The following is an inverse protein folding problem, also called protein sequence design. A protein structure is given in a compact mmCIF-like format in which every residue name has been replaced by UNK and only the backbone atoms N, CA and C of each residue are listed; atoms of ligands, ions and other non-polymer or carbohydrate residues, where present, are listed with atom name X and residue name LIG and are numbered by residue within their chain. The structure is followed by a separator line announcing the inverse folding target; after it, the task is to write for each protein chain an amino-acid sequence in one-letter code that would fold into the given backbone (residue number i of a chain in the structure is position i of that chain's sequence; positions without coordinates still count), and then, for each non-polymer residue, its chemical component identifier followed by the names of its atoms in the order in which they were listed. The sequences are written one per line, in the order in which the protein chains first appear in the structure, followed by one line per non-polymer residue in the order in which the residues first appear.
data_IF_181631545577
#
_entry.id   IF_181631545577
#
_cell.length_a   1.000
_cell.length_b   1.000
_cell.length_c   1.000
_cell.angle_alpha   90.00
_cell.angle_beta   90.00
_cell.angle_gamma   90.00
#
_symmetry.space_group_name_H-M   'P 1'
#
loop_
_entity.id
_entity.type
_entity.pdbx_description
1 polymer ?
#
# COMPACT_ATOMS: atom_id res chain seq x y z
N UNK A 1 -70.83 -12.80 46.34
CA UNK A 1 -70.98 -13.53 45.58
C UNK A 1 -71.15 -12.88 44.35
N UNK A 2 -69.78 -13.10 43.83
CA UNK A 2 -69.64 -12.40 42.50
C UNK A 2 -69.16 -13.38 41.42
N UNK A 3 -69.71 -14.28 40.00
CA UNK A 3 -69.53 -15.06 39.75
C UNK A 3 -68.21 -14.18 38.49
N UNK A 4 -67.00 -15.02 38.06
CA UNK A 4 -66.03 -14.69 37.15
C UNK A 4 -66.67 -15.16 35.57
N UNK A 5 -65.69 -14.60 34.34
CA UNK A 5 -66.17 -15.27 33.37
C UNK A 5 -65.15 -15.87 32.82
N UNK A 6 -65.98 -16.96 31.99
CA UNK A 6 -65.23 -18.09 31.66
C UNK A 6 -64.39 -17.74 30.16
N UNK A 7 -63.08 -18.62 30.44
CA UNK A 7 -62.15 -18.39 29.04
C UNK A 7 -62.13 -18.68 28.33
N UNK A 8 -62.57 -18.89 26.98
CA UNK A 8 -62.37 -19.12 25.81
C UNK A 8 -60.90 -19.06 25.20
N UNK A 9 -60.35 -20.38 24.94
CA UNK A 9 -58.74 -20.29 24.11
C UNK A 9 -59.29 -20.45 22.74
N UNK A 10 -58.21 -19.66 21.93
CA UNK A 10 -58.49 -19.62 20.02
C UNK A 10 -57.60 -20.90 20.10
N UNK A 11 -57.82 -21.10 19.27
CA UNK A 11 -57.41 -22.40 18.33
C UNK A 11 -56.09 -21.69 17.87
N UNK A 12 -55.23 -22.06 18.16
CA UNK A 12 -54.08 -22.92 17.20
C UNK A 12 -53.41 -23.52 16.26
N UNK A 13 -54.02 -23.39 15.00
CA UNK A 13 -53.84 -24.54 14.18
C UNK A 13 -52.82 -23.60 13.17
N UNK A 14 -51.62 -23.48 13.36
CA UNK A 14 -50.81 -22.96 12.56
C UNK A 14 -50.18 -24.20 12.10
N UNK A 15 -50.34 -24.48 10.83
CA UNK A 15 -49.71 -25.01 9.72
C UNK A 15 -48.47 -24.93 9.24
N UNK A 16 -47.91 -26.23 10.20
CA UNK A 16 -46.36 -26.04 9.80
C UNK A 16 -46.64 -26.93 8.00
N UNK A 17 -46.15 -25.66 7.68
CA UNK A 17 -45.45 -25.82 5.90
C UNK A 17 -43.86 -25.49 6.31
N UNK A 18 -43.37 -26.10 7.37
CA UNK A 18 -42.44 -26.31 6.66
C UNK A 18 -41.41 -27.98 5.91
N UNK A 19 -41.99 -27.44 4.17
CA UNK A 19 -41.62 -28.67 3.31
C UNK A 19 -40.05 -28.62 3.46
N UNK A 20 -39.69 -29.90 3.60
CA UNK A 20 -38.29 -29.96 3.80
C UNK A 20 -37.66 -29.84 2.78
N UNK A 21 -37.06 -28.74 2.45
CA UNK A 21 -36.07 -27.77 1.59
C UNK A 21 -34.69 -28.69 1.78
N UNK A 22 -34.17 -29.81 1.42
CA UNK A 22 -33.06 -30.75 1.92
C UNK A 22 -32.02 -29.82 0.85
N UNK A 23 -31.49 -28.60 0.91
CA UNK A 23 -30.16 -28.24 0.48
C UNK A 23 -29.48 -29.53 0.52
N UNK A 24 -28.77 -29.75 -0.31
CA UNK A 24 -27.26 -30.47 -0.81
C UNK A 24 -26.44 -29.76 -1.10
N UNK A 25 -25.74 -29.15 0.37
CA UNK A 25 -24.87 -27.85 -0.12
C UNK A 25 -23.52 -28.65 0.53
N UNK A 26 -23.11 -29.14 -0.24
CA UNK A 26 -21.66 -29.97 0.27
C UNK A 26 -20.87 -28.42 1.25
N UNK A 27 -20.33 -28.93 2.18
CA UNK A 27 -19.38 -27.94 2.78
C UNK A 27 -17.91 -28.17 2.98
N UNK A 28 -17.10 -27.64 2.31
CA UNK A 28 -15.80 -27.71 2.46
C UNK A 28 -14.89 -27.19 4.02
N UNK A 29 -14.03 -27.96 4.48
CA UNK A 29 -13.51 -27.48 5.54
C UNK A 29 -12.28 -26.85 4.65
N UNK A 30 -12.00 -25.27 4.97
CA UNK A 30 -10.65 -24.61 4.70
C UNK A 30 -9.88 -24.23 5.91
N UNK A 31 -8.36 -24.71 5.93
CA UNK A 31 -7.80 -23.95 7.13
C UNK A 31 -6.85 -22.95 6.51
N UNK A 32 -6.46 -21.89 7.41
CA UNK A 32 -5.97 -20.41 7.25
C UNK A 32 -5.44 -19.92 8.38
N UNK A 33 -4.20 -20.22 8.28
CA UNK A 33 -2.96 -20.19 9.47
C UNK A 33 -3.51 -21.63 10.59
N UNK A 34 -3.51 -20.48 11.84
CA UNK A 34 -4.50 -21.74 12.53
C UNK A 34 -5.86 -22.06 12.71
N UNK A 35 -6.94 -21.53 11.98
CA UNK A 35 -8.46 -21.37 12.15
C UNK A 35 -8.97 -22.15 10.75
N UNK A 36 -9.63 -23.26 11.02
CA UNK A 36 -10.22 -23.98 10.21
C UNK A 36 -11.84 -23.48 10.43
N UNK A 37 -12.48 -23.02 9.09
CA UNK A 37 -13.75 -22.91 8.70
C UNK A 37 -14.47 -23.97 7.83
N UNK A 38 -15.78 -24.14 8.10
CA UNK A 38 -16.90 -25.16 7.26
C UNK A 38 -17.28 -23.93 6.55
N UNK A 39 -17.49 -24.15 5.28
CA UNK A 39 -18.11 -23.23 4.25
C UNK A 39 -19.02 -23.61 3.10
N UNK A 40 -20.09 -23.12 2.88
CA UNK A 40 -20.79 -24.16 1.39
C UNK A 40 -19.80 -23.75 0.11
N UNK A 41 -19.85 -24.78 -0.13
CA UNK A 41 -18.95 -24.72 -1.50
C UNK A 41 -19.36 -24.50 -2.65
N UNK A 42 -20.58 -24.72 -2.50
CA UNK A 42 -21.45 -23.58 -3.66
C UNK A 42 -21.07 -22.39 -3.71
N UNK A 43 -21.22 -21.60 -2.59
CA UNK A 43 -21.06 -20.19 -2.84
C UNK A 43 -19.65 -19.79 -2.93
N UNK A 44 -18.89 -20.53 -2.81
CA UNK A 44 -17.38 -19.98 -3.09
C UNK A 44 -17.35 -20.41 -5.01
N UNK A 45 -18.14 -21.58 -5.10
CA UNK A 45 -17.75 -21.67 -6.52
C UNK A 45 -18.58 -20.39 -7.29
N UNK A 46 -19.73 -20.48 -6.66
CA UNK A 46 -20.31 -19.47 -7.42
C UNK A 46 -19.94 -17.99 -7.43
N UNK A 47 -18.87 -17.66 -5.92
CA UNK A 47 -17.84 -16.43 -5.87
C UNK A 47 -17.12 -16.36 -6.45
N UNK A 48 -16.09 -17.25 -7.38
CA UNK A 48 -14.79 -17.56 -7.70
C UNK A 48 -14.46 -18.58 -8.32
N UNK A 49 -14.15 -18.15 -10.04
CA UNK A 49 -13.83 -18.97 -10.69
C UNK A 49 -12.73 -20.35 -10.21
N UNK A 50 -11.94 -19.17 -9.33
CA UNK A 50 -10.80 -20.46 -8.65
C UNK A 50 -10.94 -21.44 -7.96
N UNK A 51 -11.93 -20.96 -6.94
CA UNK A 51 -12.48 -22.04 -5.96
C UNK A 51 -13.73 -22.94 -6.71
N UNK A 52 -13.86 -22.55 -8.07
CA UNK A 52 -14.57 -23.77 -8.90
C UNK A 52 -13.75 -24.57 -9.48
N UNK A 53 -12.15 -23.90 -9.77
CA UNK A 53 -11.67 -25.20 -10.50
C UNK A 53 -10.48 -25.79 -9.09
N UNK A 54 -10.83 -25.51 -8.07
CA UNK A 54 -9.81 -26.08 -7.00
C UNK A 54 -10.65 -27.01 -6.45
N UNK A 55 -12.40 -26.96 -6.93
CA UNK A 55 -13.29 -28.02 -6.36
C UNK A 55 -13.36 -28.85 -7.29
N UNK A 56 -12.86 -28.88 -8.86
CA UNK A 56 -13.14 -29.35 -9.71
C UNK A 56 -11.84 -30.84 -9.49
N UNK A 57 -10.60 -30.66 -8.97
CA UNK A 57 -9.65 -31.58 -8.63
C UNK A 57 -10.31 -32.66 -7.57
N UNK A 58 -9.86 -33.76 -8.09
CA UNK A 58 -10.24 -34.88 -7.26
C UNK A 58 -9.66 -34.65 -5.93
N UNK A 59 -10.24 -34.72 -4.81
CA UNK A 59 -9.83 -34.73 -3.40
C UNK A 59 -9.97 -35.44 -2.68
N UNK A 60 -8.14 -36.24 -2.76
CA UNK A 60 -7.45 -36.86 -2.54
C UNK A 60 -7.71 -37.73 -1.19
N UNK A 61 -8.52 -37.13 0.15
CA UNK A 61 -8.62 -37.04 1.60
C UNK A 61 -9.90 -36.43 1.84
N UNK A 62 -10.23 -36.63 2.80
CA UNK A 62 -11.14 -35.64 3.45
C UNK A 62 -10.65 -34.38 4.35
N UNK A 63 -9.78 -33.78 3.87
CA UNK A 63 -8.32 -32.60 4.74
C UNK A 63 -8.87 -31.76 4.15
N UNK A 64 -9.04 -30.72 5.29
CA UNK A 64 -8.68 -29.49 5.41
C UNK A 64 -8.03 -28.65 3.81
N UNK A 65 -8.60 -27.78 3.17
CA UNK A 65 -7.68 -27.29 1.95
C UNK A 65 -7.21 -26.10 3.02
N UNK A 66 -5.88 -26.32 2.72
CA UNK A 66 -5.12 -25.25 3.48
C UNK A 66 -4.86 -23.88 2.08
N UNK A 67 -4.97 -22.84 2.90
CA UNK A 67 -5.35 -21.21 2.13
C UNK A 67 -4.27 -20.55 2.85
N UNK A 68 -3.13 -20.15 1.99
CA UNK A 68 -1.90 -19.20 2.56
C UNK A 68 -2.37 -17.28 2.37
N UNK A 69 -3.43 -17.22 3.14
CA UNK A 69 -4.09 -15.92 2.84
C UNK A 69 -4.32 -15.11 4.65
N UNK A 70 -4.25 -13.89 5.18
CA UNK A 70 -4.65 -13.63 5.93
C UNK A 70 -5.87 -14.25 6.16
N UNK A 71 -6.41 -14.61 8.00
CA UNK A 71 -7.14 -14.92 8.31
C UNK A 71 -8.40 -13.84 8.38
N UNK A 72 -8.02 -12.86 8.80
CA UNK A 72 -9.23 -11.60 9.01
C UNK A 72 -9.32 -11.06 8.04
N UNK A 73 -8.65 -10.72 6.50
CA UNK A 73 -9.13 -10.39 5.37
C UNK A 73 -10.16 -11.26 4.62
N UNK A 74 -9.98 -12.71 5.32
CA UNK A 74 -10.46 -13.87 4.45
C UNK A 74 -11.95 -13.46 5.22
N UNK A 75 -12.00 -13.65 6.65
CA UNK A 75 -13.63 -13.26 7.08
C UNK A 75 -14.19 -12.62 6.76
N UNK A 76 -13.41 -11.00 6.28
CA UNK A 76 -14.06 -10.04 6.18
C UNK A 76 -14.73 -10.36 4.30
N UNK A 77 -14.15 -11.61 4.04
CA UNK A 77 -14.34 -11.73 2.15
C UNK A 77 -15.88 -12.79 2.67
N UNK A 78 -15.68 -13.88 3.48
CA UNK A 78 -16.66 -14.62 4.12
C UNK A 78 -17.64 -14.28 4.29
N UNK A 79 -17.49 -12.50 5.04
CA UNK A 79 -18.50 -12.19 5.56
C UNK A 79 -19.77 -11.11 4.20
N UNK A 80 -18.99 -10.93 3.31
CA UNK A 80 -19.68 -10.50 2.11
C UNK A 80 -20.50 -11.41 1.74
N UNK A 81 -19.98 -12.49 1.41
CA UNK A 81 -20.55 -13.65 0.82
C UNK A 81 -21.72 -14.41 2.15
N UNK A 82 -21.90 -13.77 3.00
CA UNK A 82 -22.79 -15.04 3.98
C UNK A 82 -23.96 -13.32 4.30
N UNK A 83 -23.51 -12.21 4.62
CA UNK A 83 -24.38 -11.39 4.76
C UNK A 83 -26.15 -10.68 4.44
N UNK A 84 -26.69 -10.84 4.70
CA UNK A 84 -28.22 -10.59 4.17
C UNK A 84 -28.00 -8.95 3.54
N UNK A 85 -29.14 -9.16 2.49
CA UNK A 85 -29.28 -7.62 2.12
C UNK A 85 -29.61 -6.54 3.30
N UNK A 86 -30.18 -6.73 4.20
CA UNK A 86 -30.84 -5.95 5.07
C UNK A 86 -29.50 -5.86 5.87
N UNK A 87 -28.73 -6.71 6.75
CA UNK A 87 -27.71 -6.72 7.37
C UNK A 87 -26.49 -6.16 6.50
N UNK A 88 -26.56 -6.54 5.59
CA UNK A 88 -25.40 -5.14 4.61
C UNK A 88 -25.61 -3.74 4.35
N UNK A 89 -26.93 -3.38 4.13
CA UNK A 89 -27.38 -2.27 4.21
C UNK A 89 -27.40 -1.40 5.92
N UNK A 90 -27.48 -2.41 6.63
CA UNK A 90 -27.40 -1.71 7.85
C UNK A 90 -25.91 -1.31 8.34
N UNK A 91 -25.05 -2.02 7.81
CA UNK A 91 -23.59 -2.57 8.40
C UNK A 91 -23.28 -0.90 7.17
N UNK A 92 -23.19 -0.76 6.00
CA UNK A 92 -22.97 0.08 4.99
C UNK A 92 -23.42 1.67 5.59
N UNK A 93 -24.77 1.82 6.24
CA UNK A 93 -25.32 2.90 7.10
C UNK A 93 -24.14 3.07 8.81
N UNK A 94 -24.11 2.00 9.56
CA UNK A 94 -23.68 2.02 10.73
C UNK A 94 -22.03 2.04 10.58
N UNK A 95 -21.03 1.72 9.50
CA UNK A 95 -20.01 1.14 9.80
C UNK A 95 -19.60 2.76 9.32
N UNK A 96 -18.59 3.61 10.05
CA UNK A 96 -18.02 4.69 9.74
C UNK A 96 -16.31 4.56 9.80
N UNK A 97 -15.96 4.73 8.92
CA UNK A 97 -14.32 4.92 9.01
C UNK A 97 -13.67 3.84 8.85
N UNK A 98 -12.27 3.83 9.81
CA UNK A 98 -10.96 2.88 9.25
C UNK A 98 -11.20 1.39 9.65
N UNK A 99 -12.92 1.24 10.52
CA UNK A 99 -13.13 -0.52 10.50
C UNK A 99 -13.38 -0.96 9.14
N UNK A 100 -14.35 -0.06 8.78
CA UNK A 100 -15.39 0.12 7.41
C UNK A 100 -13.93 0.09 6.18
N UNK A 101 -13.28 0.63 6.41
CA UNK A 101 -11.99 0.71 5.09
C UNK A 101 -11.15 -0.41 5.40
N UNK A 102 -10.82 -0.93 6.29
CA UNK A 102 -10.15 -2.48 6.86
C UNK A 102 -11.26 -3.58 6.17
N UNK A 103 -12.11 -3.56 6.62
CA UNK A 103 -12.86 -4.64 6.18
C UNK A 103 -13.27 -4.46 4.57
N UNK A 104 -13.37 -3.40 3.94
CA UNK A 104 -13.29 -3.68 2.42
C UNK A 104 -12.32 -3.50 1.59
N UNK A 105 -11.24 -3.35 1.72
CA UNK A 105 -9.45 -3.35 1.66
C UNK A 105 -9.58 -4.69 1.78
N UNK A 106 -9.95 -5.89 3.00
CA UNK A 106 -9.73 -6.59 2.88
C UNK A 106 -10.84 -7.65 2.20
N UNK A 107 -12.27 -7.60 1.65
CA UNK A 107 -12.91 -7.82 0.58
C UNK A 107 -12.27 -7.88 -0.64
N UNK A 108 -11.54 -6.75 -1.16
CA UNK A 108 -10.99 -6.21 -2.37
C UNK A 108 -9.76 -7.14 -2.56
N UNK A 109 -8.78 -7.06 -1.90
CA UNK A 109 -7.34 -7.91 -1.92
C UNK A 109 -7.55 -9.45 -1.97
N UNK A 110 -8.74 -10.37 -0.83
CA UNK A 110 -9.24 -11.40 -1.24
C UNK A 110 -9.95 -12.41 -2.81
N UNK A 111 -10.84 -10.57 -3.14
CA UNK A 111 -11.63 -11.39 -4.10
C UNK A 111 -10.78 -11.04 -5.65
N UNK A 112 -9.67 -10.30 -5.21
CA UNK A 112 -8.84 -9.78 -6.36
C UNK A 112 -8.14 -11.20 -6.56
N UNK A 113 -7.78 -11.64 -5.31
CA UNK A 113 -6.49 -13.17 -5.48
C UNK A 113 -7.05 -14.20 -5.91
N UNK A 114 -8.69 -14.06 -6.01
CA UNK A 114 -9.15 -15.63 -6.11
C UNK A 114 -10.00 -15.56 -7.64
N UNK A 115 -9.81 -14.16 -8.30
CA UNK A 115 -10.55 -13.74 -9.64
C UNK A 115 -12.43 -13.66 -9.05
N UNK A 116 -12.44 -12.82 -8.22
CA UNK A 116 -14.05 -11.99 -7.83
C UNK A 116 -14.00 -11.26 -8.81
N UNK A 117 -14.00 -11.05 -10.12
CA UNK A 117 -13.38 -9.79 -10.75
C UNK A 117 -14.72 -8.75 -10.11
N UNK A 118 -16.09 -9.18 -10.23
CA UNK A 118 -17.23 -7.93 -9.78
C UNK A 118 -16.98 -7.37 -8.70
N UNK A 119 -16.54 -8.31 -7.53
CA UNK A 119 -16.76 -8.23 -6.03
C UNK A 119 -15.62 -7.57 -5.87
N UNK A 120 -14.06 -7.28 -6.45
CA UNK A 120 -13.03 -6.50 -6.66
C UNK A 120 -13.29 -5.58 -7.00
N UNK A 121 -14.14 -4.93 -7.95
CA UNK A 121 -14.07 -3.92 -8.66
C UNK A 121 -15.41 -2.69 -7.50
N UNK A 122 -16.35 -3.67 -7.34
CA UNK A 122 -17.48 -2.85 -6.09
C UNK A 122 -16.22 -2.69 -5.14
N UNK A 123 -15.37 -3.31 -4.40
CA UNK A 123 -14.50 -3.11 -3.11
C UNK A 123 -13.85 -1.96 -3.39
N UNK A 124 -13.42 -1.80 -4.57
CA UNK A 124 -12.14 -0.88 -5.07
C UNK A 124 -12.92 0.19 -5.40
N UNK A 125 -14.32 0.28 -5.81
CA UNK A 125 -14.83 1.60 -6.19
C UNK A 125 -15.01 1.76 -4.93
N UNK A 126 -16.11 1.13 -3.35
CA UNK A 126 -16.39 1.83 -2.28
C UNK A 126 -14.93 2.51 -1.62
N UNK A 127 -13.73 1.52 -1.71
CA UNK A 127 -12.17 2.48 -1.62
C UNK A 127 -12.13 4.02 -1.70
N UNK A 128 -11.89 3.55 -3.12
CA UNK A 128 -12.01 5.33 -3.87
C UNK A 128 -13.28 6.00 -2.96
N UNK A 129 -14.08 5.87 -2.79
CA UNK A 129 -15.45 6.56 -2.16
C UNK A 129 -14.51 7.14 -0.35
N UNK A 130 -13.84 6.38 -0.11
CA UNK A 130 -13.70 6.52 0.98
C UNK A 130 -12.34 7.27 1.24
N UNK A 131 -11.57 7.18 0.80
CA UNK A 131 -10.39 7.69 0.65
C UNK A 131 -10.45 9.37 0.81
N UNK A 132 -11.23 10.04 0.38
CA UNK A 132 -11.09 11.06 0.99
C UNK A 132 -12.24 11.82 2.02
N UNK A 133 -12.79 11.10 2.11
CA UNK A 133 -13.97 11.06 3.56
C UNK A 133 -13.19 11.30 4.69
N UNK A 134 -11.96 10.85 5.04
CA UNK A 134 -11.63 10.16 6.52
C UNK A 134 -9.99 9.96 6.32
N UNK A 135 -9.41 10.58 6.96
CA UNK A 135 -7.79 10.25 7.48
C UNK A 135 -7.48 8.85 7.96
N UNK A 136 -7.03 7.72 6.93
CA UNK A 136 -6.24 6.47 7.68
C UNK A 136 -4.88 6.99 8.39
N UNK A 137 -5.09 6.62 9.77
CA UNK A 137 -4.06 7.46 11.17
C UNK A 137 -3.28 5.85 11.24
N UNK A 138 -3.26 4.55 10.65
CA UNK A 138 -2.64 3.28 10.83
C UNK A 138 -1.88 3.19 9.82
N UNK A 139 -0.71 3.72 9.58
CA UNK A 139 0.68 3.25 8.98
C UNK A 139 0.06 1.61 8.29
N UNK A 140 0.07 0.94 8.75
CA UNK A 140 -0.21 -0.93 8.33
C UNK A 140 -1.65 -0.72 7.55
N UNK A 141 -2.64 -0.28 7.86
CA UNK A 141 -3.28 -0.05 6.88
C UNK A 141 -3.22 0.66 5.29
N UNK A 142 -2.87 1.86 5.76
CA UNK A 142 -2.23 2.29 4.87
C UNK A 142 -1.15 1.52 3.74
N UNK A 143 0.04 0.93 4.33
CA UNK A 143 0.93 -0.40 3.87
C UNK A 143 0.02 -1.41 2.80
N UNK A 144 -0.86 -1.59 3.34
CA UNK A 144 -1.44 -2.73 3.07
C UNK A 144 -2.64 -2.40 1.63
N UNK A 145 -3.26 -0.57 1.83
CA UNK A 145 -3.69 -0.34 0.53
C UNK A 145 -3.00 -0.11 -0.75
N UNK A 146 -1.35 0.64 -0.40
CA UNK A 146 -0.45 0.37 -1.09
C UNK A 146 0.02 -0.45 -2.26
N UNK A 147 0.35 -1.75 -1.03
CA UNK A 147 0.46 -2.96 -1.81
C UNK A 147 -0.65 -3.56 -2.91
N UNK A 148 -1.68 -3.41 -2.11
CA UNK A 148 -2.94 -4.10 -2.99
C UNK A 148 -3.14 -3.10 -3.79
N UNK A 149 -3.07 -1.76 -4.43
CA UNK A 149 -2.74 -1.08 -5.35
C UNK A 149 -2.39 -1.41 -6.51
N UNK A 150 -0.81 -1.39 -5.71
CA UNK A 150 0.26 -1.86 -6.69
C UNK A 150 0.49 -3.82 -7.43
N UNK A 151 -0.53 -4.36 -6.95
CA UNK A 151 -0.81 -5.45 -7.56
C UNK A 151 -2.40 -5.57 -8.75
N UNK A 152 -3.00 -4.87 -8.13
CA UNK A 152 -4.08 -4.57 -8.75
C UNK A 152 -4.47 -4.08 -10.28
N UNK A 153 -3.58 -5.25 -10.68
CA UNK A 153 -3.44 -5.09 -12.53
C UNK A 153 -4.84 -4.98 -12.78
N UNK A 154 -5.26 -4.09 -13.94
CA UNK A 154 -6.72 -3.67 -14.31
C UNK A 154 -7.86 -3.61 -13.43
N UNK A 155 -7.68 -3.42 -12.41
CA UNK A 155 -8.53 -3.13 -12.12
C UNK A 155 -9.24 -1.54 -11.56
N UNK A 156 -8.30 -0.80 -11.36
CA UNK A 156 -8.66 0.93 -11.43
C UNK A 156 -7.03 1.82 -11.27
N UNK A 157 -6.69 2.05 -12.75
CA UNK A 157 -5.81 3.18 -12.33
C UNK A 157 -5.53 4.00 -11.52
N UNK A 158 -6.74 4.30 -10.84
CA UNK A 158 -6.88 5.91 -9.78
C UNK A 158 -6.68 5.12 -8.63
N UNK A 159 -6.98 3.77 -8.24
CA UNK A 159 -6.60 3.54 -6.65
C UNK A 159 -5.31 3.54 -6.82
N UNK A 160 -4.06 3.10 -7.88
CA UNK A 160 -2.57 3.17 -7.50
C UNK A 160 -2.62 4.98 -7.15
N UNK A 161 -2.58 5.81 -8.13
CA UNK A 161 -2.27 7.25 -8.25
C UNK A 161 -3.01 7.77 -7.04
N UNK A 162 -4.43 7.52 -6.57
CA UNK A 162 -5.08 7.98 -5.17
C UNK A 162 -4.10 7.53 -3.69
N UNK A 163 -3.82 5.95 -4.02
CA UNK A 163 -3.34 5.77 -2.26
C UNK A 163 -1.86 6.30 -2.45
N UNK A 164 -1.08 6.48 -3.67
CA UNK A 164 0.02 7.23 -3.76
C UNK A 164 -0.24 8.52 -3.00
N UNK A 165 -0.62 9.29 -3.42
CA UNK A 165 -1.11 10.81 -3.61
C UNK A 165 -1.70 10.91 -1.74
N UNK A 166 -2.48 9.73 -1.08
CA UNK A 166 -2.52 9.98 0.19
C UNK A 166 -1.43 8.98 0.65
N UNK A 167 -0.84 8.04 0.65
CA UNK A 167 0.34 8.43 1.82
C UNK A 167 1.38 9.63 1.65
N UNK A 168 1.44 9.98 0.70
CA UNK A 168 2.35 11.24 0.29
C UNK A 168 1.26 12.71 1.17
N UNK A 169 0.55 12.43 1.28
CA UNK A 169 -0.51 12.98 2.19
C UNK A 169 -0.49 12.99 3.63
N UNK A 170 -0.52 11.60 4.21
CA UNK A 170 -0.02 11.06 5.24
C UNK A 170 1.55 12.02 5.68
N UNK A 171 2.16 10.99 4.99
CA UNK A 171 3.66 11.87 5.16
C UNK A 171 3.73 13.41 5.77
N UNK A 172 3.31 14.14 5.07
CA UNK A 172 3.40 15.52 4.67
C UNK A 172 2.82 15.94 6.11
N UNK A 173 1.79 15.25 6.78
CA UNK A 173 0.64 15.62 7.99
C UNK A 173 1.26 14.92 9.24
N UNK A 174 1.61 14.02 9.06
CA UNK A 174 2.21 13.20 10.58
C UNK A 174 3.15 13.68 11.04
N UNK A 175 2.69 13.44 12.40
CA UNK A 175 3.53 14.00 13.90
C UNK A 175 5.06 13.58 13.85
N UNK A 176 5.20 12.27 13.45
CA UNK A 176 6.20 11.30 13.42
C UNK A 176 6.60 10.94 11.84
N UNK A 177 7.18 11.54 10.72
CA UNK A 177 7.62 11.23 9.99
C UNK A 177 8.65 10.06 9.62
N UNK A 178 9.48 9.84 10.67
CA UNK A 178 10.11 8.40 10.47
C UNK A 178 9.39 7.19 10.41
N UNK A 179 7.99 7.01 11.25
CA UNK A 179 7.50 6.04 11.07
C UNK A 179 7.13 5.67 9.78
N UNK A 180 6.96 6.90 8.76
CA UNK A 180 6.73 6.63 7.72
C UNK A 180 7.56 6.39 6.54
N UNK A 181 9.00 6.99 7.13
CA UNK A 181 10.09 6.46 6.70
C UNK A 181 10.28 4.94 6.48
N UNK A 182 9.95 4.29 7.99
CA UNK A 182 10.63 2.85 7.71
C UNK A 182 9.35 2.03 7.48
N UNK A 183 8.13 2.48 7.40
CA UNK A 183 7.02 1.83 6.34
C UNK A 183 7.19 1.92 4.78
N UNK A 184 7.72 2.85 4.42
CA UNK A 184 8.55 2.98 2.70
C UNK A 184 10.10 1.83 2.78
N UNK A 185 10.32 1.74 3.85
CA UNK A 185 11.68 1.20 3.98
C UNK A 185 11.93 -0.41 4.17
N UNK A 186 11.00 -1.12 4.83
CA UNK A 186 10.23 -2.27 4.80
C UNK A 186 9.77 -2.55 3.49
N UNK A 187 9.16 -1.77 2.43
CA UNK A 187 8.58 -2.47 0.99
C UNK A 187 9.77 -2.11 0.10
N UNK A 188 11.13 -1.47 0.52
CA UNK A 188 12.14 -1.29 -0.17
C UNK A 188 11.54 0.03 -1.66
N UNK A 189 10.70 0.69 -1.21
CA UNK A 189 10.05 1.42 -2.59
C UNK A 189 11.02 2.84 -2.03
N UNK A 190 11.53 3.07 -3.26
CA UNK A 190 13.07 3.94 -3.13
C UNK A 190 12.24 5.57 -3.54
N UNK A 191 10.99 5.82 -3.86
CA UNK A 191 10.11 6.88 -4.24
C UNK A 191 9.65 7.27 -2.92
N UNK A 192 8.80 6.69 -2.18
CA UNK A 192 8.27 6.71 -0.78
C UNK A 192 9.47 6.90 0.45
N UNK A 193 10.63 6.35 -0.17
CA UNK A 193 11.33 6.96 1.37
C UNK A 193 12.31 8.12 0.85
N UNK A 194 12.42 8.56 -0.60
CA UNK A 194 12.72 9.70 -0.71
C UNK A 194 12.08 10.94 -0.37
N UNK A 195 10.65 10.41 -0.81
CA UNK A 195 10.10 11.67 0.06
C UNK A 195 9.27 11.72 1.56
N UNK A 196 9.48 10.70 2.20
CA UNK A 196 9.67 10.79 3.54
C UNK A 196 10.71 11.37 4.37
N UNK A 197 12.12 10.95 3.77
CA UNK A 197 13.02 12.09 3.84
C UNK A 197 13.28 13.36 3.54
N UNK A 198 12.65 13.57 2.40
CA UNK A 198 12.46 15.36 2.05
C UNK A 198 11.67 16.04 3.22
N UNK A 199 10.26 15.34 3.54
CA UNK A 199 9.83 15.55 4.64
C UNK A 199 10.55 15.86 6.06
N UNK A 200 10.93 15.20 6.58
CA UNK A 200 11.93 14.74 7.77
C UNK A 200 12.76 16.03 7.78
N UNK A 201 13.59 16.29 6.49
CA UNK A 201 14.21 17.67 6.69
C UNK A 201 13.76 19.11 6.68
N UNK A 202 12.34 19.15 5.79
CA UNK A 202 11.53 20.09 5.92
C UNK A 202 11.01 20.37 7.23
N UNK A 203 10.36 19.52 7.96
CA UNK A 203 9.61 19.80 9.15
C UNK A 203 10.89 19.36 10.81
N UNK A 204 11.29 18.89 10.99
CA UNK A 204 12.67 18.85 11.90
C UNK A 204 13.67 18.90 11.81
N UNK A 205 14.21 19.54 10.45
CA UNK A 205 15.64 19.73 10.04
C UNK A 205 16.84 18.50 10.71
N UNK A 206 18.06 18.74 11.17
CA UNK A 206 18.67 18.20 11.37
C UNK A 206 18.48 17.09 13.02
N UNK A 207 17.37 17.90 13.74
CA UNK A 207 17.07 17.54 15.14
C UNK A 207 16.79 15.61 15.25
N UNK A 208 16.09 15.50 13.89
CA UNK A 208 15.52 13.94 14.04
C UNK A 208 17.11 12.58 13.98
N UNK A 209 18.32 13.36 13.47
CA UNK A 209 19.48 12.56 13.49
C UNK A 209 19.56 11.65 14.85
N UNK A 210 18.90 12.34 15.85
CA UNK A 210 19.51 11.51 16.76
C UNK A 210 17.92 10.84 17.52
N UNK A 211 17.11 10.52 16.73
CA UNK A 211 16.23 9.27 16.37
C UNK A 211 16.95 7.94 16.14
N UNK A 212 16.93 7.29 17.42
CA UNK A 212 17.21 5.84 17.74
C UNK A 212 16.60 4.98 16.61
N UNK A 213 15.51 4.92 15.96
CA UNK A 213 14.86 4.41 15.07
C UNK A 213 16.02 4.26 13.48
N UNK A 214 16.13 5.44 13.49
CA UNK A 214 17.28 5.61 12.25
C UNK A 214 18.43 4.96 12.16
N UNK A 215 18.86 4.27 10.81
CA UNK A 215 20.29 3.94 10.76
C UNK A 215 21.44 4.74 10.52
N UNK A 216 22.40 4.31 10.80
CA UNK A 216 23.35 5.65 10.54
C UNK A 216 23.30 5.65 8.93
N UNK A 217 22.98 4.73 7.96
CA UNK A 217 23.03 5.45 6.75
C UNK A 217 21.57 6.57 6.37
N UNK A 218 20.18 5.88 7.62
CA UNK A 218 19.46 7.27 7.49
C UNK A 218 20.21 8.63 7.57
N UNK A 219 20.84 8.54 8.60
CA UNK A 219 21.02 9.31 9.05
C UNK A 219 22.38 10.29 8.08
N UNK A 220 23.05 9.70 7.48
CA UNK A 220 24.28 10.49 6.38
C UNK A 220 23.34 10.89 5.43
N UNK A 221 22.17 9.78 4.98
CA UNK A 221 20.86 10.71 4.30
C UNK A 221 20.56 11.86 4.51
N UNK A 222 20.20 11.96 5.37
CA UNK A 222 19.71 13.21 5.96
C UNK A 222 20.60 14.06 6.22
N UNK A 223 21.79 14.40 6.62
CA UNK A 223 22.87 15.02 7.01
C UNK A 223 23.12 15.16 5.23
N UNK A 224 23.04 14.74 4.35
CA UNK A 224 23.39 15.01 3.00
C UNK A 224 22.33 15.86 2.40
N UNK A 225 21.21 15.25 2.31
CA UNK A 225 19.80 16.20 2.13
C UNK A 225 19.59 17.13 2.24
N UNK A 226 20.32 17.73 3.84
CA UNK A 226 19.93 18.88 4.22
C UNK A 226 20.75 20.05 4.01
N UNK A 227 22.04 19.61 3.36
CA UNK A 227 22.92 20.13 2.81
C UNK A 227 23.27 20.56 1.37
N UNK A 228 22.48 19.36 0.53
CA UNK A 228 21.81 19.71 -0.37
C UNK A 228 20.67 20.80 -0.80
N UNK A 229 19.83 20.63 0.29
CA UNK A 229 18.47 21.67 0.03
C UNK A 229 19.20 23.23 0.71
N UNK A 230 19.99 23.36 1.96
CA UNK A 230 20.73 24.50 1.69
C UNK A 230 21.13 25.05 1.13
N UNK A 231 22.39 24.51 0.05
CA UNK A 231 22.05 25.10 -1.46
C UNK A 231 21.59 25.51 -2.55
N UNK A 232 20.54 24.76 -2.70
CA UNK A 232 19.52 24.80 -3.32
C UNK A 232 18.21 26.00 -2.84
N UNK A 233 18.20 26.09 -1.74
CA UNK A 233 17.27 27.11 -1.11
C UNK A 233 17.47 28.57 -1.62
N UNK A 234 18.78 29.02 -2.61
CA UNK A 234 18.71 30.31 -2.85
C UNK A 234 17.93 30.01 -4.42
N UNK A 235 17.59 28.77 -4.94
CA UNK A 235 17.16 28.99 -5.88
C UNK A 235 15.37 29.35 -6.38
N UNK A 236 14.76 30.27 -6.89
CA UNK A 236 13.70 30.71 -6.51
C UNK A 236 12.07 30.00 -6.52
N UNK A 237 11.92 30.31 -5.32
CA UNK A 237 10.45 29.12 -5.09
C UNK A 237 9.60 28.78 -6.08
N UNK A 238 9.68 29.71 -7.26
CA UNK A 238 9.02 29.05 -8.91
C UNK A 238 9.05 27.80 -9.40
N UNK A 239 10.34 27.22 -8.83
CA UNK A 239 10.69 25.82 -9.02
C UNK A 239 9.99 24.44 -8.15
N UNK A 240 9.42 24.63 -7.38
CA UNK A 240 9.58 23.66 -6.17
C UNK A 240 8.30 22.70 -6.65
N UNK A 241 7.32 22.73 -7.30
CA UNK A 241 6.40 21.69 -7.56
C UNK A 241 6.35 21.32 -9.07
N UNK A 242 6.85 20.49 -9.63
CA UNK A 242 6.13 19.47 -10.49
C UNK A 242 4.95 19.49 -10.87
N UNK A 243 4.48 20.01 -11.46
CA UNK A 243 2.84 19.63 -11.61
C UNK A 243 2.38 18.18 -12.22
N UNK A 244 3.16 17.25 -12.58
CA UNK A 244 2.66 16.16 -12.99
C UNK A 244 1.86 15.40 -12.16
N UNK A 245 0.46 15.12 -13.26
CA UNK A 245 -0.07 14.62 -12.06
C UNK A 245 -0.05 12.87 -11.91
N UNK A 246 0.78 12.10 -12.08
CA UNK A 246 1.83 11.03 -12.47
C UNK A 246 2.99 11.32 -12.33
N UNK A 247 4.40 10.98 -11.19
CA UNK A 247 5.55 10.77 -11.57
C UNK A 247 6.14 9.64 -11.67
N UNK A 248 5.54 8.92 -11.90
CA UNK A 248 6.22 7.49 -12.31
C UNK A 248 6.56 7.71 -14.06
N UNK A 249 5.26 8.27 -14.62
CA UNK A 249 5.22 7.85 -15.91
C UNK A 249 6.32 9.09 -16.71
N UNK A 250 6.63 9.73 -15.98
CA UNK A 250 7.62 11.21 -16.51
C UNK A 250 9.22 11.03 -16.18
N UNK A 251 9.67 10.02 -15.41
CA UNK A 251 10.68 9.94 -15.26
C UNK A 251 11.81 9.47 -16.00
N UNK A 252 12.63 10.14 -16.98
CA UNK A 252 13.50 9.39 -17.61
C UNK A 252 14.93 9.64 -17.16
N UNK A 253 15.26 8.86 -16.48
CA UNK A 253 16.66 8.78 -16.17
C UNK A 253 16.76 10.14 -14.52
N UNK A 254 15.59 9.62 -13.82
CA UNK A 254 15.75 10.68 -12.77
C UNK A 254 14.62 11.93 -13.09
N UNK A 255 14.65 12.23 -14.13
CA UNK A 255 14.16 13.71 -14.28
C UNK A 255 12.91 13.77 -14.78
N UNK A 256 11.54 14.77 -14.49
CA UNK A 256 10.67 14.93 -14.66
C UNK A 256 10.76 15.74 -15.89
N UNK A 257 10.05 14.85 -16.90
CA UNK A 257 10.28 15.53 -18.39
C UNK A 257 10.20 16.97 -18.68
N UNK A 258 9.32 17.49 -18.05
CA UNK A 258 8.73 18.64 -18.34
C UNK A 258 9.94 19.77 -17.95
N UNK A 259 11.12 19.35 -17.11
CA UNK A 259 12.05 20.01 -16.55
C UNK A 259 12.71 19.89 -17.45
N UNK A 260 13.40 19.07 -18.57
CA UNK A 260 14.21 18.46 -18.86
C UNK A 260 14.01 19.46 -21.03
N UNK A 261 12.85 20.20 -20.85
CA UNK A 261 12.81 21.09 -22.12
C UNK A 261 13.86 22.52 -21.91
N UNK A 262 14.64 23.35 -22.51
CA UNK A 262 15.32 23.89 -22.61
C UNK A 262 14.20 24.70 -22.86
N UNK A 263 13.52 26.00 -22.06
CA UNK A 263 12.74 27.03 -22.53
C UNK A 263 13.80 28.28 -23.22
N UNK A 264 14.88 28.21 -22.55
CA UNK A 264 15.79 28.96 -22.97
C UNK A 264 17.21 28.72 -23.77
N UNK A 265 16.73 29.07 -25.34
CA UNK A 265 18.30 28.89 -26.04
C UNK A 265 19.28 30.09 -25.82
N UNK A 266 20.52 30.62 -24.65
CA UNK A 266 20.90 31.91 -24.97
C UNK A 266 21.22 31.91 -26.23
N UNK A 267 21.64 33.12 -26.81
CA UNK A 267 22.34 33.60 -28.44
C UNK A 267 23.58 32.97 -28.09
N UNK A 268 24.39 32.10 -28.99
CA UNK A 268 25.60 32.11 -29.28
C UNK A 268 26.66 32.52 -28.13
N UNK A 269 27.29 31.30 -27.70
CA UNK A 269 28.46 31.74 -27.00
C UNK A 269 28.97 30.12 -27.27
N UNK A 270 30.41 30.08 -27.71
CA UNK A 270 31.29 29.43 -27.99
C UNK A 270 31.26 27.88 -27.70
N UNK A 271 31.31 26.92 -28.57
CA UNK A 271 31.08 25.58 -28.27
C UNK A 271 33.01 25.18 -28.01
N UNK A 272 33.76 25.14 -26.65
CA UNK A 272 34.49 24.09 -25.85
C UNK A 272 34.13 22.99 -25.95
N UNK A 273 34.92 22.07 -26.50
CA UNK A 273 34.80 20.42 -26.47
C UNK A 273 34.95 19.92 -24.59
N UNK A 274 33.88 19.42 -24.81
CA UNK A 274 34.28 18.89 -23.23
C UNK A 274 34.59 17.43 -23.13
N UNK A 275 35.24 16.87 -22.09
CA UNK A 275 36.42 15.83 -22.19
C UNK A 275 35.79 14.52 -22.35
N UNK A 276 36.31 13.88 -22.97
CA UNK A 276 35.22 12.39 -23.77
C UNK A 276 35.57 12.09 -21.87
N UNK A 277 34.95 11.14 -21.21
CA UNK A 277 35.02 10.20 -19.96
C UNK A 277 35.08 8.88 -20.22
N UNK A 278 35.96 8.35 -20.01
CA UNK A 278 36.10 6.89 -20.07
C UNK A 278 35.75 6.12 -19.16
N UNK A 279 34.73 5.08 -19.56
CA UNK A 279 34.55 4.21 -18.52
C UNK A 279 35.54 3.38 -18.35
N UNK A 280 35.84 3.02 -16.63
CA UNK A 280 36.55 2.58 -16.41
C UNK A 280 35.63 1.00 -15.83
N UNK A 281 36.07 -0.15 -15.80
CA UNK A 281 35.61 -1.46 -15.73
C UNK A 281 35.51 -1.69 -14.30
N UNK A 282 35.23 -1.37 -13.11
CA UNK A 282 35.23 -1.50 -11.47
C UNK A 282 35.45 -2.75 -11.47
N UNK A 283 34.46 -4.01 -11.84
CA UNK A 283 33.95 -5.63 -11.25
C UNK A 283 35.04 -6.35 -10.49
N UNK A 284 36.47 -6.08 -10.85
CA UNK A 284 37.40 -6.90 -10.21
C UNK A 284 38.12 -7.02 -8.93
N UNK A 285 37.61 -6.05 -8.45
CA UNK A 285 38.39 -5.60 -7.03
C UNK A 285 37.65 -5.12 -5.77
N UNK A 286 36.69 -5.32 -5.54
CA UNK A 286 35.64 -5.06 -4.67
C UNK A 286 34.13 -6.16 -4.76
N UNK A 287 33.94 -6.73 -3.95
CA UNK A 287 32.63 -7.57 -4.02
C UNK A 287 31.17 -6.94 -4.09
N UNK A 288 30.10 -7.07 -3.48
CA UNK A 288 29.01 -6.27 -4.16
C UNK A 288 28.70 -5.23 -3.22
N UNK A 289 29.45 -4.04 -3.53
CA UNK A 289 29.46 -2.94 -3.41
C UNK A 289 27.76 -2.32 -3.77
N UNK A 290 26.97 -2.06 -3.19
CA UNK A 290 25.75 -1.13 -4.00
C UNK A 290 26.04 0.53 -3.90
N UNK A 291 25.99 0.45 -6.01
CA UNK A 291 26.70 1.58 -6.25
C UNK A 291 25.19 2.63 -6.05
N UNK A 292 25.46 3.95 -5.68
CA UNK A 292 24.16 5.01 -5.01
C UNK A 292 24.90 6.10 -5.50
N UNK A 293 24.09 6.84 -6.69
CA UNK A 293 24.50 8.13 -7.24
C UNK A 293 23.91 9.22 -6.45
N UNK A 294 25.12 9.76 -6.32
CA UNK A 294 24.46 11.32 -5.70
C UNK A 294 24.46 12.46 -6.69
N UNK A 295 23.55 12.87 -7.06
CA UNK A 295 23.06 13.56 -7.80
C UNK A 295 23.38 15.01 -7.60
N UNK A 296 24.57 15.37 -8.40
CA UNK A 296 24.58 17.17 -7.89
C UNK A 296 24.46 17.66 -9.13
N UNK A 297 23.98 18.66 -9.61
CA UNK A 297 23.96 19.29 -11.06
C UNK A 297 24.53 19.26 -12.19
N UNK A 298 26.03 19.13 -11.89
CA UNK A 298 27.15 19.64 -12.36
C UNK A 298 28.23 18.44 -11.98
N UNK A 299 28.19 17.06 -11.37
CA UNK A 299 28.94 16.16 -11.07
C UNK A 299 28.12 14.74 -10.49
N UNK A 300 28.41 13.67 -10.87
CA UNK A 300 27.90 12.11 -10.32
C UNK A 300 29.13 11.97 -9.43
N UNK A 301 29.28 12.38 -7.91
CA UNK A 301 29.76 11.78 -6.77
C UNK A 301 29.70 10.29 -6.59
N UNK A 302 30.32 9.40 -7.00
CA UNK A 302 29.83 7.85 -6.26
C UNK A 302 30.47 7.63 -5.03
N UNK A 303 29.73 7.78 -3.86
CA UNK A 303 30.41 7.50 -2.76
C UNK A 303 30.14 6.02 -2.25
N UNK A 304 31.25 5.44 -1.73
CA UNK A 304 31.23 3.83 -1.62
C UNK A 304 30.90 3.99 -0.15
N UNK A 305 29.82 3.68 0.35
CA UNK A 305 30.00 3.43 1.69
C UNK A 305 29.97 1.65 2.34
N UNK A 306 30.66 1.34 3.04
CA UNK A 306 30.20 -0.11 3.43
C UNK A 306 29.55 0.12 4.72
N UNK A 307 28.32 -0.70 5.05
CA UNK A 307 27.28 -1.01 5.73
C UNK A 307 27.85 -0.68 6.85
N UNK A 308 29.17 -1.33 7.50
CA UNK A 308 29.40 -1.08 8.92
C UNK A 308 30.64 0.05 9.39
N UNK A 309 30.57 1.21 8.49
CA UNK A 309 31.56 2.18 8.72
C UNK A 309 31.09 3.17 9.87
N UNK A 310 32.08 3.40 10.77
CA UNK A 310 31.46 4.47 11.88
C UNK A 310 30.87 5.82 11.19
N UNK A 311 30.24 6.59 11.39
CA UNK A 311 29.71 7.86 11.12
C UNK A 311 30.70 8.73 11.01
N UNK A 312 31.80 8.60 12.07
CA UNK A 312 32.48 9.83 11.89
C UNK A 312 34.07 9.65 10.74
N UNK A 313 33.86 8.42 10.60
CA UNK A 313 35.06 7.84 9.52
C UNK A 313 34.60 8.49 8.08
N UNK A 314 33.12 8.52 7.88
CA UNK A 314 32.54 8.78 6.69
C UNK A 314 32.53 10.53 6.44
N UNK A 315 31.72 11.07 7.90
CA UNK A 315 32.26 12.46 8.18
C UNK A 315 33.95 12.74 7.45
N UNK A 316 34.83 12.07 8.20
CA UNK A 316 36.02 12.46 7.63
C UNK A 316 36.36 12.39 6.33
N UNK A 317 35.89 11.59 5.12
CA UNK A 317 35.83 11.22 4.19
C UNK A 317 36.01 12.23 2.99
N UNK A 318 34.47 12.87 4.03
CA UNK A 318 33.74 14.19 3.13
C UNK A 318 33.80 16.11 3.82
N UNK A 319 35.21 16.13 4.75
CA UNK A 319 35.73 17.09 5.17
C UNK A 319 36.76 17.53 3.98
N UNK A 320 37.04 16.45 2.75
CA UNK A 320 37.87 17.03 2.33
C UNK A 320 37.53 17.39 0.60
#
# INVERSE_FOLDING_TARGET
MAAAPNNVSPNDQAHSTSSAYVYDDKTVCLSIGERQMKISRKRLTDASPIFADMFQLPSMNDEPVQLLVDPTEFEHFLWYLHVSPLDFIKWDQESTGDARFRRVLGIAAIAHMYQSEGLAAWAVAQILKLLPTKPITDTTTLKRLYDFSSRADGLDPQLQTQSLAYWCGQVRESSDPVEWLLAAKDRNDQYLQAYAYLHILKRTGLQVTNDTRLTGVDRLRLLFGATNLRRFSTVPARYTECPCPNPRTHYNNGRCIYWSQPIFSPPEADQRELPIIEEVPLQDKYGPLTLWEIFTHSTVGVLLIEDSEPLNAVLAKLAV
#
